data_IF_372887370753
#
_entry.id   IF_372887370753
#
_cell.length_a   1.000
_cell.length_b   1.000
_cell.length_c   1.000
_cell.angle_alpha   90.00
_cell.angle_beta   90.00
_cell.angle_gamma   90.00
#
_symmetry.space_group_name_H-M   'P 1'
#
loop_
_entity.id
_entity.type
_entity.pdbx_description
1 polymer ?
#
# COMPACT_ATOMS: atom_id res chain seq x y z
N UNK A 1 0.21 -7.66 18.94
CA UNK A 1 -0.22 -7.23 17.10
C UNK A 1 -0.05 -5.64 16.79
N UNK A 2 0.74 -5.70 15.68
CA UNK A 2 1.27 -4.28 15.30
C UNK A 2 -0.02 -3.96 14.11
N UNK A 3 -0.84 -3.11 14.61
CA UNK A 3 -1.84 -2.59 13.75
C UNK A 3 -1.41 -0.77 13.01
N UNK A 4 -2.04 -0.47 12.26
CA UNK A 4 -2.10 0.67 11.47
C UNK A 4 -2.52 1.92 12.27
N UNK A 5 -2.02 3.16 12.54
CA UNK A 5 -2.33 3.59 13.54
C UNK A 5 -2.63 5.18 12.95
N UNK A 6 -2.65 6.40 14.15
CA UNK A 6 -2.93 7.56 13.84
C UNK A 6 -1.35 8.44 13.96
N UNK A 7 -0.99 8.00 15.17
CA UNK A 7 0.84 7.93 14.95
C UNK A 7 2.07 7.92 13.34
N UNK A 8 1.67 6.61 13.39
CA UNK A 8 1.97 6.25 11.74
C UNK A 8 1.58 7.15 10.52
N UNK A 9 0.39 7.64 10.35
CA UNK A 9 -0.27 8.58 9.30
C UNK A 9 0.46 10.34 9.45
N UNK A 10 0.55 10.43 11.19
CA UNK A 10 1.12 11.81 11.74
C UNK A 10 2.27 11.75 11.01
N UNK A 11 3.17 10.67 11.47
CA UNK A 11 4.67 10.81 11.05
C UNK A 11 4.99 10.54 9.34
N UNK A 12 3.47 10.35 8.63
CA UNK A 12 3.68 10.32 7.03
C UNK A 12 3.53 12.11 6.36
N UNK A 13 2.99 12.86 7.26
CA UNK A 13 2.94 14.08 6.73
C UNK A 13 3.69 15.56 7.76
N UNK A 14 4.43 14.30 8.89
CA UNK A 14 5.40 14.71 9.72
C UNK A 14 6.71 15.46 8.33
N UNK A 15 7.10 14.03 7.93
CA UNK A 15 8.06 14.07 6.64
C UNK A 15 7.50 14.75 5.74
N UNK A 16 6.44 14.49 5.24
CA UNK A 16 6.14 15.99 4.37
C UNK A 16 6.26 17.02 4.42
N UNK A 17 6.01 17.70 5.51
CA UNK A 17 6.26 18.81 6.20
C UNK A 17 7.07 19.35 6.36
N UNK A 18 8.30 18.00 7.26
CA UNK A 18 9.22 18.38 7.23
C UNK A 18 10.35 18.70 5.74
N UNK A 19 10.31 17.80 4.86
CA UNK A 19 10.70 17.95 3.54
C UNK A 19 10.74 19.39 3.18
N UNK A 20 9.69 19.81 3.02
CA UNK A 20 8.65 21.65 2.72
C UNK A 20 9.79 22.21 3.25
N UNK A 21 9.74 22.10 4.52
CA UNK A 21 10.74 23.40 5.61
C UNK A 21 12.28 23.36 5.07
N UNK A 22 12.82 22.43 4.44
CA UNK A 22 14.01 21.81 4.54
C UNK A 22 14.44 21.31 5.96
N UNK A 23 13.89 20.85 6.62
CA UNK A 23 13.47 20.29 7.90
C UNK A 23 14.19 18.82 8.13
N UNK A 24 14.89 18.23 9.08
CA UNK A 24 15.18 16.96 8.88
C UNK A 24 14.01 16.22 9.99
N UNK A 25 13.26 15.34 8.99
CA UNK A 25 12.36 14.41 9.52
C UNK A 25 12.59 13.61 10.41
N UNK A 26 11.47 13.37 11.34
CA UNK A 26 11.61 12.74 12.88
C UNK A 26 12.10 11.44 12.28
N UNK A 27 12.89 10.77 13.06
CA UNK A 27 13.22 9.58 12.84
C UNK A 27 11.80 8.07 13.05
N UNK A 28 11.72 7.40 12.14
CA UNK A 28 10.39 6.51 12.13
C UNK A 28 10.74 5.39 13.48
N UNK A 29 9.28 5.16 14.16
CA UNK A 29 9.22 4.33 14.91
C UNK A 29 9.37 2.50 14.02
N UNK A 30 9.63 2.50 12.90
CA UNK A 30 9.54 1.45 11.83
C UNK A 30 10.63 1.54 10.69
N UNK A 31 10.64 0.41 10.28
CA UNK A 31 11.67 0.74 8.93
C UNK A 31 10.65 1.49 7.65
N UNK A 32 11.39 2.27 6.71
CA UNK A 32 10.43 3.31 6.45
C UNK A 32 11.50 3.88 5.17
N UNK A 33 11.44 2.60 4.09
CA UNK A 33 12.86 2.79 2.97
C UNK A 33 12.09 3.44 2.03
N UNK A 34 10.62 3.54 1.34
CA UNK A 34 10.15 3.81 0.39
C UNK A 34 8.78 5.07 1.27
N UNK A 35 8.87 6.34 0.36
CA UNK A 35 7.67 7.19 1.19
C UNK A 35 7.70 8.00 -0.36
N UNK A 36 6.36 9.04 -0.42
CA UNK A 36 5.40 9.58 -1.44
C UNK A 36 6.58 10.07 -2.21
N UNK A 37 8.34 11.20 -1.62
CA UNK A 37 8.70 11.51 -2.10
C UNK A 37 9.60 11.34 -2.91
N UNK A 38 9.63 9.73 -3.29
CA UNK A 38 10.63 8.79 -4.04
C UNK A 38 9.85 8.34 -4.93
N UNK A 39 8.76 8.49 -5.04
CA UNK A 39 7.97 7.60 -6.38
C UNK A 39 8.22 8.38 -7.68
N UNK A 40 9.01 7.91 -8.10
CA UNK A 40 9.20 8.91 -9.37
C UNK A 40 8.27 8.48 -10.53
N UNK A 41 6.87 7.91 -10.57
CA UNK A 41 5.71 7.64 -11.10
C UNK A 41 5.00 8.91 -11.10
N UNK A 42 5.17 9.71 -10.53
CA UNK A 42 4.23 10.99 -10.35
C UNK A 42 5.31 12.17 -9.61
N UNK A 43 4.39 13.39 -9.96
CA UNK A 43 5.10 14.84 -9.66
C UNK A 43 5.62 14.40 -8.45
N UNK A 44 6.36 15.28 -8.00
CA UNK A 44 6.37 15.50 -5.94
C UNK A 44 5.16 16.18 -5.90
N UNK A 45 4.39 16.25 -5.35
CA UNK A 45 3.31 16.84 -4.51
C UNK A 45 3.53 18.08 -4.33
N UNK A 46 2.70 19.16 -4.72
CA UNK A 46 3.23 20.58 -4.66
C UNK A 46 2.02 20.79 -2.93
N UNK A 47 2.56 22.20 -2.36
CA UNK A 47 2.23 22.89 -1.17
C UNK A 47 0.65 23.46 -0.89
N UNK A 48 -0.25 23.40 -2.47
CA UNK A 48 -0.97 23.65 -2.82
C UNK A 48 -2.38 22.71 -2.63
N UNK A 49 -1.05 20.92 -3.09
CA UNK A 49 -1.95 20.15 -3.41
C UNK A 49 -2.50 18.99 -1.51
N UNK A 50 -1.81 19.71 -0.42
CA UNK A 50 -1.39 19.46 1.10
C UNK A 50 -2.90 19.74 1.74
N UNK A 51 -3.88 20.32 1.11
CA UNK A 51 -5.44 20.72 2.06
C UNK A 51 -6.61 19.73 1.64
N UNK A 52 -6.03 19.22 0.24
CA UNK A 52 -6.84 17.86 -0.24
C UNK A 52 -6.28 16.92 0.09
N UNK A 53 -4.56 15.95 0.00
CA UNK A 53 -4.24 15.39 0.72
C UNK A 53 -4.62 14.24 1.51
N UNK A 54 -5.19 12.98 1.48
CA UNK A 54 -5.60 11.76 2.15
C UNK A 54 -4.23 11.37 2.36
N UNK A 55 -3.76 10.65 3.51
CA UNK A 55 -2.49 9.51 3.72
C UNK A 55 -3.25 8.51 4.43
N UNK A 56 -3.00 6.95 3.83
CA UNK A 56 -3.58 5.71 3.80
C UNK A 56 -2.09 5.00 4.62
N UNK A 57 -1.98 4.29 5.72
CA UNK A 57 -1.05 3.83 5.91
C UNK A 57 -2.01 2.25 6.01
N UNK A 58 -1.04 1.01 5.61
CA UNK A 58 -1.57 -0.45 5.51
C UNK A 58 -0.62 -1.07 6.44
N UNK A 59 -0.93 -1.41 7.47
CA UNK A 59 0.23 -2.61 7.73
C UNK A 59 0.05 -4.13 7.25
N UNK A 60 0.29 -5.20 6.90
CA UNK A 60 0.00 -6.06 6.45
C UNK A 60 0.86 -6.86 7.31
N UNK A 61 0.18 -8.33 7.68
CA UNK A 61 0.49 -8.79 9.04
C UNK A 61 0.09 -10.80 8.76
N UNK A 62 0.07 -11.62 9.58
CA UNK A 62 -0.94 -12.73 9.57
C UNK A 62 -0.55 -13.55 8.06
N UNK A 63 0.79 -13.65 7.28
CA UNK A 63 0.99 -14.14 6.32
C UNK A 63 1.18 -15.35 6.26
N UNK A 64 0.27 -16.22 5.95
CA UNK A 64 0.23 -17.59 5.55
C UNK A 64 0.40 -18.54 4.43
N UNK A 65 1.40 -19.40 4.13
CA UNK A 65 0.85 -20.10 2.63
C UNK A 65 -0.71 -20.47 2.59
N UNK A 66 -0.92 -20.49 1.40
CA UNK A 66 -2.84 -21.12 1.54
C UNK A 66 -2.84 -22.65 0.97
N UNK A 67 -3.69 -23.56 1.15
CA UNK A 67 -3.72 -24.39 1.19
C UNK A 67 -3.65 -24.71 -0.49
N UNK A 68 -4.34 -24.32 -1.52
CA UNK A 68 -4.71 -24.09 -2.65
C UNK A 68 -5.08 -22.80 -3.01
N UNK A 69 -5.12 -22.31 -4.30
CA UNK A 69 -5.32 -20.87 -5.06
C UNK A 69 -6.90 -20.53 -4.41
N UNK A 70 -8.11 -21.22 -4.23
CA UNK A 70 -8.67 -20.62 -3.21
C UNK A 70 -8.99 -20.75 -1.98
N UNK A 71 -8.22 -20.98 -1.22
CA UNK A 71 -8.16 -20.78 0.71
C UNK A 71 -7.71 -19.14 0.81
N UNK A 72 -8.64 -18.51 0.56
CA UNK A 72 -8.70 -17.55 1.01
C UNK A 72 -10.16 -16.70 1.11
N UNK A 73 -10.31 -15.25 1.47
CA UNK A 73 -11.70 -14.67 1.86
C UNK A 73 -11.27 -13.58 1.18
N UNK A 74 -12.10 -12.99 0.39
CA UNK A 74 -12.61 -11.87 -0.22
C UNK A 74 -12.86 -10.54 1.02
N UNK A 75 -12.33 -9.85 0.65
CA UNK A 75 -12.40 -8.41 1.46
C UNK A 75 -11.92 -8.51 2.78
N UNK A 76 -10.94 -9.76 3.04
CA UNK A 76 -10.55 -10.05 4.09
C UNK A 76 -8.88 -10.27 4.14
N UNK A 77 -8.44 -11.26 2.65
CA UNK A 77 -7.24 -11.90 3.01
C UNK A 77 -6.72 -10.79 1.54
N UNK A 78 -5.74 -10.14 1.75
CA UNK A 78 -4.37 -9.55 0.56
C UNK A 78 -3.88 -11.47 -0.38
N UNK A 79 -3.26 -11.12 -0.86
CA UNK A 79 -2.78 -12.09 -1.85
C UNK A 79 -1.37 -12.05 -2.67
N UNK A 80 -0.72 -12.80 -2.18
CA UNK A 80 0.58 -12.95 -3.23
C UNK A 80 0.97 -13.93 -4.21
N UNK A 81 1.10 -13.93 -5.43
CA UNK A 81 0.68 -15.62 -5.85
C UNK A 81 2.26 -15.39 -6.50
N UNK A 82 2.87 -16.77 -6.42
CA UNK A 82 4.03 -17.18 -7.50
C UNK A 82 4.10 -18.23 -8.46
N UNK A 83 4.43 -18.18 -9.48
CA UNK A 83 4.45 -18.76 -10.15
C UNK A 83 5.43 -19.22 -11.13
N UNK A 84 6.01 -20.51 -11.99
CA UNK A 84 6.51 -20.14 -13.10
C UNK A 84 5.59 -20.49 -14.40
N UNK A 85 6.00 -19.10 -15.66
CA UNK A 85 5.92 -19.67 -16.62
C UNK A 85 5.90 -20.48 -17.66
N UNK A 86 4.38 -21.34 -17.98
CA UNK A 86 5.59 -22.68 -18.52
C UNK A 86 5.90 -22.23 -19.89
N UNK A 87 5.59 -21.17 -20.69
CA UNK A 87 5.94 -21.16 -21.90
C UNK A 87 7.55 -20.67 -21.81
N UNK A 88 8.00 -19.77 -20.98
CA UNK A 88 9.15 -18.91 -21.10
C UNK A 88 9.97 -19.69 -20.06
N UNK A 89 9.41 -20.47 -18.99
CA UNK A 89 10.63 -20.71 -17.59
C UNK A 89 10.77 -19.88 -16.67
N UNK A 90 9.93 -18.87 -16.97
CA UNK A 90 10.31 -17.43 -16.30
C UNK A 90 9.48 -17.37 -14.70
N UNK A 91 9.66 -16.86 -13.53
CA UNK A 91 9.30 -17.15 -12.24
C UNK A 91 8.42 -15.67 -12.04
N UNK A 92 7.06 -15.83 -12.11
CA UNK A 92 6.45 -14.47 -12.31
C UNK A 92 5.59 -14.42 -10.54
N UNK A 93 5.39 -13.32 -10.35
CA UNK A 93 4.65 -12.84 -8.79
C UNK A 93 4.25 -11.44 -8.99
N UNK A 94 2.40 -11.52 -8.76
CA UNK A 94 2.11 -10.24 -8.17
C UNK A 94 0.93 -10.44 -7.16
N UNK A 95 0.94 -9.30 -6.61
CA UNK A 95 0.17 -8.91 -5.27
C UNK A 95 -1.24 -7.84 -5.56
N UNK A 96 -1.89 -8.42 -4.80
CA UNK A 96 -3.31 -7.84 -4.10
C UNK A 96 -3.62 -7.49 -3.02
N UNK A 97 -3.71 -6.51 -2.14
CA UNK A 97 -4.00 -6.41 -1.23
C UNK A 97 -5.31 -6.58 -1.01
N UNK A 98 -6.44 -6.71 0.62
CA UNK A 98 -7.32 -7.26 1.20
C UNK A 98 -8.72 -6.68 0.40
N UNK A 99 -8.34 -5.42 -0.17
CA UNK A 99 -9.91 -4.76 -0.16
C UNK A 99 -10.14 -4.66 -2.03
N UNK A 100 -9.07 -4.85 -2.67
CA UNK A 100 -9.29 -4.74 -4.34
C UNK A 100 -10.00 -5.81 -5.11
N UNK A 101 -10.00 -7.41 -4.44
CA UNK A 101 -11.48 -8.47 -5.17
C UNK A 101 -12.54 -8.18 -4.38
N UNK A 102 -12.80 -7.16 -3.74
CA UNK A 102 -13.91 -6.82 -3.14
C UNK A 102 -14.40 -5.68 -3.88
N UNK A 103 -13.65 -4.93 -4.12
CA UNK A 103 -13.56 -3.34 -4.66
C UNK A 103 -14.66 -3.72 -6.07
N UNK A 104 -13.60 -4.61 -6.98
CA UNK A 104 -14.19 -4.91 -7.95
C UNK A 104 -14.92 -5.99 -8.69
N UNK A 105 -15.71 -6.50 -7.60
CA UNK A 105 -16.79 -7.45 -7.60
C UNK A 105 -16.14 -9.05 -8.08
N UNK A 106 -15.04 -8.74 -8.09
CA UNK A 106 -14.65 -10.40 -8.57
C UNK A 106 -14.45 -11.52 -7.83
N UNK A 107 -15.10 -12.68 -8.18
CA UNK A 107 -15.25 -14.23 -7.44
C UNK A 107 -13.51 -14.52 -7.27
N UNK A 108 -13.19 -15.40 -6.45
CA UNK A 108 -11.69 -16.53 -6.17
C UNK A 108 -11.29 -16.36 -7.40
N UNK A 109 -12.14 -16.80 -8.42
CA UNK A 109 -10.99 -17.24 -9.35
C UNK A 109 -10.89 -16.31 -10.16
N UNK A 110 -11.78 -15.41 -10.81
CA UNK A 110 -11.24 -13.97 -11.56
C UNK A 110 -10.46 -13.06 -11.18
N UNK A 111 -10.26 -13.48 -9.87
CA UNK A 111 -9.31 -12.42 -8.57
C UNK A 111 -7.67 -12.64 -9.09
N UNK A 112 -7.42 -14.62 -9.14
CA UNK A 112 -6.22 -15.75 -9.46
C UNK A 112 -5.57 -14.91 -10.69
N UNK A 113 -6.93 -14.95 -11.50
CA UNK A 113 -6.62 -14.51 -12.93
C UNK A 113 -5.75 -13.39 -13.56
N UNK A 114 -6.68 -12.35 -12.65
CA UNK A 114 -6.58 -11.11 -12.64
C UNK A 114 -5.02 -11.25 -12.65
N UNK A 115 -4.63 -11.59 -11.11
CA UNK A 115 -3.29 -11.49 -10.31
C UNK A 115 -2.19 -12.24 -11.35
N UNK A 116 -2.75 -13.21 -12.20
CA UNK A 116 -1.83 -14.12 -13.31
C UNK A 116 -1.32 -13.01 -14.57
N UNK A 117 -2.64 -12.64 -14.48
CA UNK A 117 -2.28 -10.89 -15.82
C UNK A 117 -1.57 -10.18 -15.32
N UNK A 118 -1.61 -9.94 -13.77
CA UNK A 118 -0.98 -8.70 -13.44
C UNK A 118 0.48 -8.44 -13.24
N UNK A 119 1.03 -10.36 -13.19
CA UNK A 119 2.49 -11.05 -12.96
C UNK A 119 2.88 -11.25 -14.45
N UNK A 120 2.31 -10.36 -15.21
CA UNK A 120 2.38 -10.30 -16.80
C UNK A 120 2.24 -11.70 -17.63
N UNK A 121 2.16 -12.64 -16.98
CA UNK A 121 1.66 -13.90 -17.66
C UNK A 121 0.27 -13.09 -18.91
N UNK A 122 0.21 -13.97 -20.09
CA UNK A 122 -0.49 -13.39 -21.40
C UNK A 122 -0.83 -14.97 -22.20
N UNK A 123 -0.52 -15.99 -21.74
CA UNK A 123 -0.84 -17.31 -21.89
C UNK A 123 -2.23 -17.79 -21.24
N UNK A 124 -3.02 -18.72 -22.15
CA UNK A 124 -3.92 -19.39 -21.75
C UNK A 124 -4.10 -20.09 -20.15
N UNK A 125 -4.66 -19.07 -19.34
CA UNK A 125 -4.84 -19.94 -18.15
C UNK A 125 -6.26 -20.52 -18.00
N UNK A 126 -5.66 -22.06 -17.36
CA UNK A 126 -6.16 -23.21 -17.16
C UNK A 126 -6.16 -23.49 -15.60
N UNK A 127 -7.48 -24.77 -15.24
CA UNK A 127 -7.43 -25.48 -13.71
C UNK A 127 -5.62 -25.89 -13.50
N UNK A 128 -5.20 -26.35 -14.20
CA UNK A 128 -3.67 -27.09 -13.97
C UNK A 128 -2.91 -26.32 -13.47
N UNK A 129 -2.91 -24.62 -14.02
CA UNK A 129 -1.83 -23.70 -14.18
C UNK A 129 -2.35 -22.87 -12.44
N UNK A 130 -3.40 -22.70 -12.51
CA UNK A 130 -4.06 -22.44 -11.16
C UNK A 130 -3.74 -22.98 -9.87
N UNK A 131 -3.73 -24.26 -10.40
CA UNK A 131 -2.95 -25.45 -9.21
C UNK A 131 -1.85 -25.15 -9.02
N UNK A 132 -0.99 -24.62 -10.19
CA UNK A 132 0.51 -24.99 -9.91
C UNK A 132 0.93 -23.37 -9.12
N UNK A 133 0.44 -22.55 -8.95
CA UNK A 133 0.63 -20.99 -7.72
C UNK A 133 0.68 -21.58 -6.69
N UNK A 134 1.97 -21.18 -6.18
CA UNK A 134 2.08 -21.24 -4.71
C UNK A 134 1.16 -19.83 -4.14
N UNK A 135 0.19 -19.91 -3.22
CA UNK A 135 -0.63 -18.33 -2.98
C UNK A 135 0.26 -18.43 -1.49
N UNK A 136 -0.02 -17.26 -1.24
CA UNK A 136 0.86 -16.83 0.45
C UNK A 136 -0.39 -15.74 0.61
N UNK A 137 -1.50 -15.55 1.89
CA UNK A 137 -2.19 -15.05 2.08
C UNK A 137 -1.93 -14.48 3.23
N UNK A 138 -2.45 -12.63 3.07
CA UNK A 138 -1.65 -12.13 4.36
C UNK A 138 -3.09 -11.24 5.12
N UNK A 139 -2.91 -10.31 5.84
CA UNK A 139 -4.21 -9.83 6.41
C UNK A 139 -3.57 -8.52 6.12
N UNK A 140 -4.75 -7.19 6.42
CA UNK A 140 -4.05 -5.84 6.50
C UNK A 140 -4.70 -5.02 7.47
N UNK A 141 -4.44 -3.98 8.38
CA UNK A 141 -4.90 -3.04 8.83
C UNK A 141 -4.69 -1.82 8.29
N UNK A 142 -5.60 -0.93 8.10
CA UNK A 142 -5.72 0.41 7.22
C UNK A 142 -5.89 1.43 8.27
N UNK A 143 -5.73 2.43 7.99
CA UNK A 143 -5.32 3.71 9.05
C UNK A 143 -5.81 5.02 8.23
N UNK A 144 -6.44 5.89 7.78
CA UNK A 144 -6.42 6.93 7.11
C UNK A 144 -6.77 8.60 7.93
N UNK A 145 -6.14 9.30 7.02
CA UNK A 145 -6.33 10.77 7.86
C UNK A 145 -6.17 11.74 6.70
N UNK A 146 -7.20 12.28 6.52
CA UNK A 146 -6.76 13.29 5.82
C UNK A 146 -6.20 14.85 6.03
N UNK A 147 -5.64 15.33 5.76
CA UNK A 147 -4.08 16.68 6.09
C UNK A 147 -4.80 17.86 7.27
N UNK A 148 -6.31 17.87 6.71
CA UNK A 148 -6.95 18.82 7.85
C UNK A 148 -7.53 18.00 9.13
N UNK A 149 -7.16 16.93 9.31
CA UNK A 149 -7.88 16.10 10.83
C UNK A 149 -6.30 16.13 11.09
N UNK A 150 -4.98 15.70 10.31
CA UNK A 150 -3.29 16.03 10.79
C UNK A 150 -3.06 17.57 11.84
N UNK A 151 -3.91 18.53 10.39
CA UNK A 151 -3.90 20.10 11.24
C UNK A 151 -4.56 20.14 12.29
N UNK A 152 -5.31 20.01 12.70
CA UNK A 152 -6.14 19.57 13.89
C UNK A 152 -5.72 18.70 15.19
N UNK A 153 -5.12 17.78 15.00
CA UNK A 153 -4.63 16.89 15.64
C UNK A 153 -3.10 17.38 16.78
N UNK A 154 -2.44 17.83 15.07
CA UNK A 154 -1.34 18.55 15.53
C UNK A 154 -1.08 20.16 16.64
N UNK A 155 -2.25 20.74 16.03
CA UNK A 155 -2.76 21.75 17.43
C UNK A 155 -3.09 21.87 18.37
N UNK A 156 -3.84 20.54 18.38
CA UNK A 156 -4.17 20.17 19.69
C UNK A 156 -2.90 19.70 20.77
N UNK A 157 -2.39 18.76 19.83
CA UNK A 157 -0.83 17.84 20.81
C UNK A 157 0.26 18.81 20.71
N UNK A 158 0.61 19.30 19.89
CA UNK A 158 1.62 20.32 20.05
C UNK A 158 1.55 21.78 20.00
N UNK A 159 0.40 22.34 20.15
CA UNK A 159 0.14 23.91 20.26
C UNK A 159 0.16 24.67 18.82
N UNK A 160 0.69 24.35 18.22
CA UNK A 160 0.52 25.21 17.03
C UNK A 160 0.27 24.27 15.20
N UNK A 161 -0.58 24.64 14.59
CA UNK A 161 -0.90 23.93 13.37
C UNK A 161 0.35 23.99 12.60
N UNK A 162 0.80 23.09 12.15
CA UNK A 162 1.60 22.99 11.18
C UNK A 162 1.88 24.00 10.02
N UNK A 163 2.99 24.50 9.88
CA UNK A 163 3.12 25.58 9.18
C UNK A 163 4.28 24.81 7.61
N UNK A 164 3.66 24.84 6.53
CA UNK A 164 4.64 24.43 5.31
C UNK A 164 5.01 26.27 4.98
N UNK A 165 6.34 26.31 4.96
CA UNK A 165 7.03 27.44 4.52
C UNK A 165 7.04 26.88 2.91
N UNK A 166 6.88 28.52 2.13
CA UNK A 166 6.71 28.55 0.44
C UNK A 166 8.32 28.25 -0.01
N UNK A 167 9.33 27.07 0.44
CA UNK A 167 10.71 27.64 0.11
C UNK A 167 10.33 27.52 -1.39
N UNK A 168 10.96 28.65 -2.26
CA UNK A 168 11.00 29.18 -3.48
C UNK A 168 11.24 27.88 -4.66
N UNK A 169 10.24 28.73 -5.74
CA UNK A 169 10.39 28.06 -6.95
C UNK A 169 12.05 28.34 -7.37
N UNK A 170 12.61 27.41 -7.77
CA UNK A 170 13.97 27.82 -8.54
C UNK A 170 13.74 27.74 -9.86
#
# INVERSE_FOLDING_TARGET
MVSANQEMVVYCFDTLVAHYNSEEAPPPAFDAEQHALRDCRFPLIQPQELPYLECTVSILTNYETALNYLDWEIGTHGLTIEFTDPDYNVRRSATYLPEVAAHEGWTKVETIDSLMRKAGYNGIINESLRKRIRLTRYQSTIYTMHYNDYTSYVKRTRGAAPTVNRVKHN
#
